data_IF_774040659987
#
_entry.id   IF_774040659987
#
_cell.length_a   1.000
_cell.length_b   1.000
_cell.length_c   1.000
_cell.angle_alpha   90.00
_cell.angle_beta   90.00
_cell.angle_gamma   90.00
#
_symmetry.space_group_name_H-M   'P 1'
#
loop_
_entity.id
_entity.type
_entity.pdbx_description
1 polymer ?
#
# COMPACT_ATOMS: atom_id res chain seq x y z
N UNK A 1 2.24 -81.33 35.64
CA UNK A 1 1.30 -80.87 36.22
C UNK A 1 1.22 -79.34 34.83
N UNK A 2 0.59 -78.75 34.39
CA UNK A 2 -0.16 -79.63 33.05
C UNK A 2 0.75 -79.97 31.71
N UNK A 3 0.35 -80.86 30.49
CA UNK A 3 0.74 -80.42 29.33
C UNK A 3 -0.48 -79.55 28.42
N UNK A 4 -0.20 -79.37 27.54
CA UNK A 4 -0.94 -79.30 25.81
C UNK A 4 -0.62 -78.69 24.95
N UNK A 5 0.25 -78.69 23.65
CA UNK A 5 0.07 -79.08 22.66
C UNK A 5 -0.98 -78.50 21.70
N UNK A 6 -0.06 -78.26 20.50
CA UNK A 6 -0.94 -78.23 19.48
C UNK A 6 -1.91 -77.42 18.78
N UNK A 7 -1.88 -76.65 17.62
CA UNK A 7 -1.93 -76.83 16.12
C UNK A 7 -1.72 -75.55 15.21
N UNK A 8 -0.64 -76.11 14.17
CA UNK A 8 -0.89 -75.30 12.85
C UNK A 8 -2.34 -76.41 12.65
N UNK A 9 -3.27 -75.17 11.59
CA UNK A 9 -3.88 -75.08 10.61
C UNK A 9 -4.65 -74.43 9.99
N UNK A 10 -4.58 -74.13 9.13
CA UNK A 10 -5.48 -72.06 8.85
C UNK A 10 -4.37 -71.50 7.88
N UNK A 11 -3.91 -70.73 7.13
CA UNK A 11 -4.02 -70.73 5.84
C UNK A 11 -5.93 -70.71 5.16
N UNK A 12 -5.71 -69.25 5.43
CA UNK A 12 -6.92 -68.24 4.50
C UNK A 12 -6.77 -66.79 4.76
N UNK A 13 -6.24 -66.35 3.47
CA UNK A 13 -7.15 -64.87 3.39
C UNK A 13 -6.94 -63.99 4.42
N UNK A 14 -5.81 -62.80 4.34
CA UNK A 14 -6.00 -61.80 4.55
C UNK A 14 -5.09 -60.85 3.60
N UNK A 15 -4.93 -60.96 1.86
CA UNK A 15 -4.26 -60.32 0.93
C UNK A 15 -5.75 -59.04 0.41
N UNK A 16 -6.02 -57.99 1.07
CA UNK A 16 -6.60 -56.98 0.94
C UNK A 16 -6.67 -55.62 1.39
N UNK A 17 -6.06 -54.97 -0.11
CA UNK A 17 -6.12 -53.75 0.18
C UNK A 17 -4.83 -52.61 0.81
N UNK A 18 -4.18 -52.37 0.23
CA UNK A 18 -3.23 -51.35 0.14
C UNK A 18 -4.21 -50.72 -0.93
N UNK A 19 -5.11 -49.65 -0.10
CA UNK A 19 -5.10 -48.59 -0.11
C UNK A 19 -4.61 -47.26 -1.01
N UNK A 20 -4.13 -47.39 -1.72
CA UNK A 20 -3.30 -46.44 -2.98
C UNK A 20 -4.34 -45.04 -2.33
N UNK A 21 -4.63 -44.49 -1.96
CA UNK A 21 -5.46 -43.18 -1.52
C UNK A 21 -4.72 -42.29 -3.17
N UNK A 22 -5.35 -42.50 -4.42
CA UNK A 22 -5.55 -41.52 -5.24
C UNK A 22 -5.35 -40.15 -4.36
N UNK A 23 -3.74 -40.05 -3.62
CA UNK A 23 -3.43 -38.25 -3.10
C UNK A 23 -3.55 -37.68 -4.66
N UNK A 24 -4.80 -37.20 -4.51
CA UNK A 24 -5.24 -35.91 -5.78
C UNK A 24 -4.38 -35.06 -5.30
N UNK A 25 -3.20 -34.97 -6.18
CA UNK A 25 -2.64 -33.93 -6.31
C UNK A 25 -2.85 -32.82 -6.86
N UNK A 26 -3.70 -32.13 -5.87
CA UNK A 26 -4.00 -30.81 -6.30
C UNK A 26 -2.73 -30.28 -6.69
N UNK A 27 -2.29 -30.09 -8.00
CA UNK A 27 -1.42 -29.43 -9.04
C UNK A 27 -1.71 -28.36 -7.66
N UNK A 28 -0.38 -28.46 -7.26
CA UNK A 28 -0.07 -26.46 -6.83
C UNK A 28 0.30 -25.64 -7.72
N UNK A 29 -0.75 -25.01 -7.66
CA UNK A 29 -0.77 -23.89 -9.44
C UNK A 29 0.59 -23.08 -8.82
N UNK A 30 2.11 -23.48 -9.43
CA UNK A 30 3.31 -23.12 -9.67
C UNK A 30 2.33 -21.46 -9.57
N UNK A 31 3.47 -20.66 -8.63
CA UNK A 31 2.55 -18.93 -8.28
C UNK A 31 2.48 -18.65 -9.61
N UNK A 32 1.69 -17.97 -9.97
CA UNK A 32 1.37 -16.92 -10.90
C UNK A 32 2.55 -15.64 -11.32
N UNK A 33 3.68 -16.10 -10.70
CA UNK A 33 4.93 -15.28 -10.46
C UNK A 33 5.07 -13.95 -11.91
N UNK A 34 4.96 -14.22 -13.39
CA UNK A 34 5.11 -13.46 -14.07
C UNK A 34 3.91 -12.30 -14.32
N UNK A 35 2.66 -12.99 -13.83
CA UNK A 35 1.33 -12.26 -14.01
C UNK A 35 1.36 -11.15 -12.71
N UNK A 36 1.60 -10.92 -11.63
CA UNK A 36 1.58 -10.34 -10.25
C UNK A 36 2.53 -9.45 -10.42
N UNK A 37 3.57 -9.34 -11.23
CA UNK A 37 5.03 -8.19 -11.77
C UNK A 37 4.00 -7.58 -12.63
N UNK A 38 3.30 -8.01 -14.02
CA UNK A 38 2.77 -7.34 -14.91
C UNK A 38 1.47 -6.23 -14.31
N UNK A 39 1.06 -7.27 -13.72
CA UNK A 39 -0.23 -6.14 -12.78
C UNK A 39 0.55 -5.38 -11.52
N UNK A 40 1.47 -5.01 -10.89
CA UNK A 40 2.13 -4.14 -10.55
C UNK A 40 1.98 -3.01 -11.43
N UNK A 41 3.16 -3.18 -12.73
CA UNK A 41 3.63 -2.55 -13.86
C UNK A 41 1.88 -1.64 -14.18
N UNK A 42 1.10 -2.25 -14.30
CA UNK A 42 -0.04 -1.98 -15.12
C UNK A 42 -0.58 -0.64 -13.79
N UNK A 43 -0.79 -1.69 -12.70
CA UNK A 43 -1.37 -0.42 -11.75
C UNK A 43 -0.69 0.36 -11.35
N UNK A 44 0.91 0.97 -11.52
CA UNK A 44 1.58 1.82 -11.36
C UNK A 44 1.54 3.01 -13.01
N UNK A 45 1.10 2.49 -13.59
CA UNK A 45 0.68 3.07 -15.29
C UNK A 45 -0.68 3.90 -15.29
N UNK A 46 -1.54 3.11 -14.09
CA UNK A 46 -3.00 3.78 -14.45
C UNK A 46 -3.14 4.70 -13.42
N UNK A 47 -2.05 4.73 -11.66
CA UNK A 47 -1.68 5.40 -10.91
C UNK A 47 -1.41 6.61 -11.61
N UNK A 48 -0.61 6.70 -12.26
CA UNK A 48 0.19 7.97 -12.69
C UNK A 48 -0.63 8.55 -13.78
N UNK A 49 -1.71 7.74 -14.40
CA UNK A 49 -2.57 8.37 -15.17
C UNK A 49 -3.83 8.80 -14.62
N UNK A 50 -3.42 8.45 -13.17
CA UNK A 50 -4.78 9.23 -12.41
C UNK A 50 -5.88 8.63 -12.62
N UNK A 51 -6.59 7.29 -13.08
CA UNK A 51 -7.25 6.83 -13.50
C UNK A 51 -8.06 5.94 -12.12
N UNK A 52 -8.54 6.63 -11.18
CA UNK A 52 -9.09 6.10 -10.21
C UNK A 52 -9.93 4.75 -10.04
N UNK A 53 -10.72 4.50 -11.23
CA UNK A 53 -11.72 3.74 -12.00
C UNK A 53 -10.71 2.56 -11.69
N UNK A 54 -9.81 2.45 -12.51
CA UNK A 54 -8.51 1.36 -12.91
C UNK A 54 -8.35 0.78 -11.67
N UNK A 55 -7.86 2.06 -11.17
CA UNK A 55 -7.08 1.86 -9.93
C UNK A 55 -7.74 0.81 -9.11
N UNK A 56 -8.40 1.18 -8.66
CA UNK A 56 -9.62 0.56 -7.96
C UNK A 56 -10.11 -1.21 -8.32
N UNK A 57 -10.00 -1.39 -9.59
CA UNK A 57 -10.32 -2.54 -9.82
C UNK A 57 -9.20 -3.49 -9.99
N UNK A 58 -7.71 -3.26 -9.39
CA UNK A 58 -6.59 -3.95 -8.93
C UNK A 58 -7.01 -4.09 -7.66
N UNK A 59 -7.71 -3.71 -6.75
CA UNK A 59 -7.67 -4.21 -5.50
C UNK A 59 -8.83 -5.09 -4.95
N UNK A 60 -8.57 -6.12 -3.65
CA UNK A 60 -9.80 -6.47 -3.03
C UNK A 60 -10.72 -5.71 -2.65
N UNK A 61 -12.01 -5.65 -2.39
CA UNK A 61 -13.05 -5.16 -1.60
C UNK A 61 -12.25 -5.00 -0.30
N UNK A 62 -11.60 -5.64 0.59
CA UNK A 62 -10.97 -5.55 1.76
C UNK A 62 -9.72 -5.06 1.85
N UNK A 63 -9.14 -4.45 0.80
CA UNK A 63 -7.91 -4.17 1.05
C UNK A 63 -7.15 -3.36 2.14
N UNK A 64 -6.15 -3.75 2.37
CA UNK A 64 -5.11 -2.73 3.29
C UNK A 64 -4.59 -1.93 2.66
N UNK A 65 -4.60 -0.62 3.00
CA UNK A 65 -3.46 0.27 2.18
C UNK A 65 -2.88 1.29 3.49
N UNK A 66 -1.29 1.20 3.87
CA UNK A 66 -0.34 1.81 5.06
C UNK A 66 0.35 2.35 4.51
N UNK A 67 1.02 3.59 4.85
CA UNK A 67 1.68 4.60 5.27
C UNK A 67 2.34 4.34 6.44
N UNK A 68 3.56 3.63 6.72
CA UNK A 68 4.04 3.64 8.06
C UNK A 68 4.78 4.37 8.58
N UNK A 69 3.87 5.59 10.21
CA UNK A 69 3.86 6.66 10.58
C UNK A 69 2.78 7.39 10.30
N UNK A 70 2.39 7.60 9.20
CA UNK A 70 0.90 8.14 8.33
C UNK A 70 0.02 7.63 8.76
N UNK A 71 -0.42 6.87 7.97
CA UNK A 71 -2.01 6.40 7.45
C UNK A 71 -2.17 4.55 7.47
N UNK A 72 -3.50 4.50 7.81
CA UNK A 72 -3.99 2.93 7.70
C UNK A 72 -5.37 3.05 7.48
N UNK A 73 -5.62 2.96 5.81
CA UNK A 73 -7.00 2.61 5.37
C UNK A 73 -7.66 1.00 5.16
N UNK A 74 -8.43 1.21 5.57
CA UNK A 74 -9.22 -0.78 4.89
C UNK A 74 -10.51 -0.48 4.51
N UNK A 75 -10.49 -1.29 3.44
CA UNK A 75 -11.56 -1.70 2.42
C UNK A 75 -11.44 -0.94 1.24
N UNK A 76 -11.75 -0.84 0.21
CA UNK A 76 -11.97 0.08 -1.04
C UNK A 76 -12.32 1.13 -0.98
N UNK A 77 -13.81 1.59 -0.36
CA UNK A 77 -14.44 2.90 -0.30
C UNK A 77 -13.62 3.74 0.38
N UNK A 78 -12.67 3.77 1.73
CA UNK A 78 -12.10 4.63 2.12
C UNK A 78 -10.54 4.76 1.09
N UNK A 79 -10.13 3.81 0.79
CA UNK A 79 -8.78 4.21 -0.55
C UNK A 79 -9.49 5.31 -1.13
N UNK A 80 -10.26 4.84 -2.39
CA UNK A 80 -11.13 6.05 -3.17
C UNK A 80 -10.74 7.44 -3.31
N UNK A 81 -11.21 8.02 -1.64
CA UNK A 81 -10.78 9.13 -1.15
C UNK A 81 -9.29 9.56 -1.11
N UNK A 82 -8.18 8.64 -0.98
CA UNK A 82 -7.08 8.71 -0.69
C UNK A 82 -6.66 8.89 -2.59
N UNK A 83 -7.37 7.79 -3.14
CA UNK A 83 -6.59 8.18 -4.58
C UNK A 83 -7.47 9.84 -5.34
N UNK A 84 -8.70 9.81 -5.14
CA UNK A 84 -8.84 11.34 -5.39
C UNK A 84 -8.25 12.48 -5.11
N UNK A 85 -7.40 12.16 -3.37
CA UNK A 85 -6.54 13.40 -3.35
C UNK A 85 -5.39 12.89 -4.13
N UNK A 86 -4.82 11.97 -4.34
CA UNK A 86 -4.04 12.08 -4.90
C UNK A 86 -3.55 12.48 -6.26
N UNK A 87 -4.58 12.38 -6.59
CA UNK A 87 -5.16 12.54 -8.44
C UNK A 87 -5.37 14.65 -8.22
N UNK A 88 -5.98 14.78 -7.21
CA UNK A 88 -6.01 16.96 -7.17
C UNK A 88 -4.73 17.27 -7.12
N UNK A 89 -3.65 16.46 -6.12
CA UNK A 89 -2.32 16.62 -5.96
C UNK A 89 -1.22 16.68 -7.11
N UNK A 90 -1.44 16.04 -8.30
CA UNK A 90 -0.89 15.73 -9.26
C UNK A 90 0.40 14.52 -9.04
N UNK A 91 -0.38 13.73 -8.03
CA UNK A 91 0.46 12.78 -7.32
C UNK A 91 1.43 11.78 -8.81
N UNK A 92 2.99 11.76 -8.93
CA UNK A 92 3.55 10.48 -9.67
C UNK A 92 4.52 9.63 -9.17
N UNK A 93 3.86 8.25 -9.13
CA UNK A 93 5.08 7.16 -8.39
C UNK A 93 6.35 6.89 -9.49
N UNK A 94 7.39 6.71 -9.00
CA UNK A 94 7.90 5.97 -9.66
C UNK A 94 8.34 4.73 -8.21
N UNK A 95 9.26 3.77 -9.29
CA UNK A 95 9.50 2.59 -8.67
C UNK A 95 10.90 1.86 -9.46
N UNK A 96 11.68 1.07 -8.88
CA UNK A 96 12.97 0.39 -9.61
C UNK A 96 12.53 -1.02 -8.42
N UNK A 97 13.42 -1.90 -9.07
CA UNK A 97 13.81 -3.17 -8.62
C UNK A 97 12.87 -4.15 -8.05
N UNK A 98 12.04 -4.51 -9.14
CA UNK A 98 10.56 -5.36 -9.10
C UNK A 98 10.99 -6.56 -7.79
N UNK A 99 11.25 -7.07 -7.04
CA UNK A 99 11.36 -8.53 -6.87
C UNK A 99 9.78 -8.84 -6.49
N UNK A 100 9.74 -10.12 -7.03
CA UNK A 100 8.45 -11.22 -6.32
C UNK A 100 9.09 -12.09 -5.60
N UNK A 101 8.20 -12.51 -4.76
CA UNK A 101 8.08 -13.42 -3.56
C UNK A 101 7.31 -14.37 -3.64
N UNK A 102 6.96 -15.11 -3.87
CA UNK A 102 5.25 -16.12 -3.54
C UNK A 102 3.69 -14.49 -4.32
N UNK A 103 3.01 -14.56 -3.11
CA UNK A 103 2.44 -13.20 -3.78
C UNK A 103 2.71 -11.77 -3.05
N UNK A 104 3.92 -11.77 -2.98
CA UNK A 104 4.08 -10.65 -2.38
C UNK A 104 5.05 -9.82 -3.89
N UNK A 105 4.83 -8.73 -3.72
CA UNK A 105 5.41 -7.56 -5.11
C UNK A 105 6.27 -6.47 -4.25
N UNK A 106 7.43 -6.59 -3.85
CA UNK A 106 8.32 -5.71 -3.45
C UNK A 106 9.26 -4.74 -4.27
N UNK A 107 9.47 -3.40 -3.73
CA UNK A 107 10.06 -2.49 -4.79
C UNK A 107 10.49 -1.25 -3.97
N UNK A 108 11.63 -0.48 -4.55
CA UNK A 108 11.70 1.00 -4.41
C UNK A 108 10.76 2.06 -5.13
N UNK A 109 10.16 2.57 -4.18
CA UNK A 109 9.16 3.52 -4.24
C UNK A 109 9.43 4.90 -4.06
N UNK A 110 9.37 6.06 -5.16
CA UNK A 110 9.47 7.74 -5.01
C UNK A 110 8.24 7.75 -5.62
N UNK A 111 7.91 9.47 -4.66
CA UNK A 111 6.83 10.15 -5.13
C UNK A 111 7.18 11.25 -5.26
N UNK A 112 6.43 12.46 -6.51
CA UNK A 112 6.46 13.49 -6.44
C UNK A 112 4.75 14.06 -6.41
N UNK A 113 4.66 15.26 -5.87
CA UNK A 113 3.41 15.99 -5.90
C UNK A 113 3.25 17.22 -6.15
N UNK A 114 2.01 18.04 -6.46
CA UNK A 114 2.19 19.44 -5.92
C UNK A 114 2.87 19.61 -4.55
N UNK A 115 2.06 18.68 -3.49
CA UNK A 115 2.37 19.62 -2.22
C UNK A 115 4.01 19.63 -1.61
N UNK A 116 4.44 18.37 -2.41
CA UNK A 116 5.87 18.54 -2.14
C UNK A 116 6.59 19.32 -2.67
N UNK A 117 6.48 19.90 -3.61
CA UNK A 117 6.96 20.80 -4.56
C UNK A 117 7.00 22.25 -4.04
N UNK A 118 5.54 22.69 -3.11
CA UNK A 118 5.30 23.52 -2.82
C UNK A 118 6.24 23.44 -0.90
N UNK A 119 6.12 22.44 -0.32
CA UNK A 119 6.90 22.43 0.80
C UNK A 119 8.85 22.48 0.26
N UNK A 120 9.45 22.48 -0.76
CA UNK A 120 10.38 23.06 -1.37
C UNK A 120 10.91 21.12 -1.53
N UNK A 121 10.37 20.29 -1.45
CA UNK A 121 11.02 18.84 -1.63
C UNK A 121 10.61 18.70 -3.03
N UNK A 122 11.69 17.46 -3.97
CA UNK A 122 11.75 17.31 -5.11
C UNK A 122 10.66 15.99 -5.05
N UNK A 123 11.01 15.14 -4.36
CA UNK A 123 10.54 14.29 -3.96
C UNK A 123 10.59 13.49 -2.40
N UNK A 124 9.29 12.63 -2.68
CA UNK A 124 9.78 11.22 -0.97
C UNK A 124 9.85 10.15 -1.24
N UNK A 125 11.09 9.69 -0.71
CA UNK A 125 11.25 8.02 -0.77
C UNK A 125 11.02 7.20 -0.03
N UNK A 126 10.21 6.05 -0.60
CA UNK A 126 10.27 5.00 0.95
C UNK A 126 11.10 4.34 0.98
N UNK A 127 11.81 3.93 2.12
CA UNK A 127 12.19 2.60 2.66
C UNK A 127 12.31 1.55 2.34
N UNK A 128 10.74 1.30 2.15
CA UNK A 128 10.87 -0.14 1.69
C UNK A 128 8.99 0.38 1.28
N UNK A 129 9.15 -0.27 0.38
CA UNK A 129 7.08 -0.69 -0.59
C UNK A 129 7.09 -2.13 -0.86
N UNK A 130 5.89 -2.61 -0.43
CA UNK A 130 5.30 -3.67 -1.05
C UNK A 130 3.70 -3.75 -1.63
N UNK A 131 3.51 -4.85 -2.13
CA UNK A 131 2.12 -5.48 -2.54
C UNK A 131 1.93 -6.76 -2.34
N UNK A 132 0.60 -7.28 -1.77
CA UNK A 132 0.49 -8.38 -1.44
C UNK A 132 -0.89 -8.75 -2.09
N UNK A 133 -1.12 -10.01 -2.62
CA UNK A 133 -1.99 -10.37 -3.71
C UNK A 133 -2.58 -11.60 -3.28
N UNK A 134 -3.97 -11.34 -3.66
CA UNK A 134 -4.69 -12.91 -3.36
C UNK A 134 -5.35 -13.32 -4.65
N UNK A 135 -4.66 -13.85 -4.98
CA UNK A 135 -4.91 -14.29 -6.62
C UNK A 135 -4.23 -13.26 -7.59
N UNK A 136 -5.22 -12.52 -8.39
CA UNK A 136 -5.13 -11.45 -9.46
C UNK A 136 -5.07 -9.90 -8.53
N UNK A 137 -5.87 -10.19 -7.81
CA UNK A 137 -6.49 -8.92 -6.79
C UNK A 137 -5.36 -7.85 -5.88
N UNK A 138 -4.55 -7.31 -5.81
CA UNK A 138 -4.20 -6.83 -4.78
C UNK A 138 -4.98 -6.40 -3.59
N UNK A 139 -4.55 -7.20 -2.46
CA UNK A 139 -5.24 -7.15 -0.88
C UNK A 139 -4.11 -6.46 -0.12
N UNK A 140 -3.28 -5.52 0.15
CA UNK A 140 -2.82 -5.28 1.00
C UNK A 140 -1.58 -4.07 0.45
N UNK A 141 -1.20 -2.80 0.24
CA UNK A 141 -0.15 -2.26 0.15
C UNK A 141 0.42 -1.69 1.52
N UNK A 142 2.02 -1.56 1.81
CA UNK A 142 2.64 -1.21 2.54
C UNK A 142 3.89 -0.60 2.42
N UNK A 143 4.11 0.81 2.65
CA UNK A 143 5.54 1.36 2.95
C UNK A 143 5.60 2.37 3.77
N UNK A 144 6.87 2.78 4.19
CA UNK A 144 7.47 3.32 4.89
C UNK A 144 8.13 4.57 3.97
N UNK A 145 7.91 5.26 4.42
CA UNK A 145 8.65 6.86 4.32
C UNK A 145 10.06 7.09 4.72
N UNK A 146 11.20 7.48 3.86
CA UNK A 146 12.52 7.37 4.41
C UNK A 146 12.96 7.92 5.74
N UNK A 147 13.50 7.87 6.45
CA UNK A 147 14.04 9.01 7.74
C UNK A 147 14.68 10.17 7.16
N UNK A 148 15.46 10.12 5.79
CA UNK A 148 16.00 11.05 4.80
C UNK A 148 14.84 12.62 4.43
N UNK A 149 13.83 11.40 3.83
CA UNK A 149 12.39 12.84 3.28
C UNK A 149 11.90 13.00 4.13
N UNK A 150 11.53 12.75 5.14
CA UNK A 150 10.57 12.75 6.77
C UNK A 150 11.53 13.77 7.11
N UNK A 151 12.91 14.28 7.39
CA UNK A 151 13.82 15.29 8.00
C UNK A 151 13.63 16.34 7.37
N UNK A 152 13.70 16.04 5.72
CA UNK A 152 13.31 17.29 4.63
C UNK A 152 12.30 17.68 4.71
N UNK A 153 11.36 16.81 5.20
CA UNK A 153 9.87 17.62 4.59
C UNK A 153 9.26 18.08 6.84
N UNK A 154 10.26 17.87 7.70
CA UNK A 154 9.19 18.23 8.68
C UNK A 154 9.71 19.94 9.27
N UNK A 155 11.03 20.23 8.72
CA UNK A 155 10.84 21.77 8.82
C UNK A 155 9.55 22.81 7.91
N UNK A 156 10.27 22.70 7.19
CA UNK A 156 9.00 23.26 5.62
C UNK A 156 7.47 23.19 5.79
N UNK A 157 6.98 21.63 6.86
CA UNK A 157 5.64 21.11 7.34
C UNK A 157 5.50 22.14 8.18
N UNK A 158 6.26 22.33 9.60
CA UNK A 158 5.86 22.95 10.70
C UNK A 158 6.22 24.25 10.68
N UNK A 159 6.79 24.97 9.42
CA UNK A 159 6.52 26.15 9.36
C UNK A 159 5.45 26.79 8.88
N UNK A 160 4.89 25.88 7.35
CA UNK A 160 3.77 26.06 7.14
C UNK A 160 2.17 25.88 8.06
N UNK A 161 2.31 24.75 8.83
CA UNK A 161 1.37 24.22 9.52
C UNK A 161 1.35 25.76 11.02
N UNK A 162 2.15 26.20 11.11
CA UNK A 162 2.42 27.41 12.54
C UNK A 162 1.75 28.36 11.66
N UNK A 163 2.56 29.16 10.45
CA UNK A 163 1.92 29.84 9.73
C UNK A 163 0.28 29.55 9.75
N UNK A 164 -0.47 28.63 8.86
CA UNK A 164 -1.96 28.58 8.29
C UNK A 164 -2.47 28.54 10.05
N UNK A 165 -2.25 27.77 11.08
CA UNK A 165 -3.36 27.93 11.93
C UNK A 165 -2.88 29.52 12.32
N UNK A 166 -2.28 30.31 12.31
CA UNK A 166 -1.79 31.56 12.95
C UNK A 166 -3.15 32.18 11.92
N UNK A 167 -2.78 32.30 10.65
CA UNK A 167 -3.31 33.72 9.89
C UNK A 167 -4.46 32.93 8.98
N UNK A 168 -4.74 31.56 8.93
CA UNK A 168 -5.85 30.83 8.13
C UNK A 168 -6.30 30.00 9.33
N UNK A 169 -6.66 30.19 10.40
CA UNK A 169 -7.26 29.03 11.42
C UNK A 169 -8.84 28.62 11.31
N UNK A 170 -9.42 29.28 10.79
CA UNK A 170 -10.93 28.58 10.29
C UNK A 170 -10.87 27.84 8.94
N UNK A 171 -10.11 28.15 8.59
CA UNK A 171 -9.81 26.94 7.32
C UNK A 171 -8.82 25.76 7.50
N UNK A 172 -7.93 25.52 8.47
CA UNK A 172 -7.31 24.54 9.31
C UNK A 172 -8.10 24.06 9.75
N UNK A 173 -9.33 24.88 10.76
CA UNK A 173 -9.90 23.61 11.71
C UNK A 173 -11.02 22.82 11.05
N UNK A 174 -11.57 23.31 9.74
CA UNK A 174 -12.35 22.96 8.67
C UNK A 174 -11.65 21.68 7.89
N UNK A 175 -10.14 21.99 7.30
CA UNK A 175 -9.35 20.93 6.94
C UNK A 175 -8.82 19.93 8.11
N UNK A 176 -8.87 20.24 9.46
CA UNK A 176 -8.25 19.33 10.13
C UNK A 176 -9.33 19.03 11.34
N UNK A 177 -10.69 18.72 11.09
CA UNK A 177 -11.36 18.56 12.11
C UNK A 177 -11.46 17.54 13.20
N UNK A 178 -11.17 17.83 14.39
CA UNK A 178 -10.45 17.01 16.05
C UNK A 178 -9.02 17.26 15.65
N UNK A 179 -8.56 17.50 14.67
CA UNK A 179 -7.08 17.32 14.34
C UNK A 179 -6.79 16.15 13.72
N UNK A 180 -7.52 16.06 12.68
CA UNK A 180 -7.53 14.93 11.77
C UNK A 180 -7.24 15.51 10.59
N UNK A 181 -6.15 14.63 9.97
CA UNK A 181 -6.78 15.47 8.02
C UNK A 181 -8.14 14.78 7.17
N UNK A 182 -8.50 15.51 6.69
CA UNK A 182 -9.57 15.45 6.14
C UNK A 182 -9.21 15.47 4.91
N UNK A 183 -9.14 13.99 3.71
CA UNK A 183 -8.99 13.16 2.46
C UNK A 183 -10.05 13.34 1.97
N UNK A 184 -9.77 14.62 0.29
CA UNK A 184 -10.80 14.69 -0.50
C UNK A 184 -10.15 15.65 -1.27
N UNK A 185 -10.70 15.14 -2.68
CA UNK A 185 -10.68 16.30 -3.41
C UNK A 185 -10.38 17.42 -3.48
N UNK A 186 -11.75 17.89 -2.84
CA UNK A 186 -11.90 19.21 -2.32
C UNK A 186 -10.82 19.75 -0.82
N UNK A 187 -10.20 18.97 -0.15
CA UNK A 187 -9.62 19.61 1.08
C UNK A 187 -7.86 19.37 0.40
N UNK A 188 -7.72 18.63 -0.84
CA UNK A 188 -6.54 18.67 -1.17
C UNK A 188 -5.79 19.69 -1.85
N UNK A 189 -7.44 20.51 -2.28
CA UNK A 189 -7.14 21.47 -3.17
C UNK A 189 -6.88 23.25 -2.46
N UNK A 190 -7.64 22.61 -1.48
CA UNK A 190 -7.48 24.10 -0.83
C UNK A 190 -6.49 24.13 0.29
N UNK A 191 -5.45 22.12 0.91
CA UNK A 191 -4.46 22.37 1.30
C UNK A 191 -3.56 22.82 0.44
N UNK A 192 -3.54 22.58 -0.86
CA UNK A 192 -2.42 22.80 -2.29
C UNK A 192 -2.63 24.71 -2.08
N UNK A 193 -3.73 25.02 -1.95
CA UNK A 193 -3.90 26.88 -1.94
C UNK A 193 -3.31 27.77 -0.99
N UNK A 194 -3.29 27.16 0.37
CA UNK A 194 -2.67 27.29 1.44
C UNK A 194 -1.39 27.61 1.29
N UNK A 195 -0.53 26.31 0.94
CA UNK A 195 0.58 25.73 0.86
C UNK A 195 1.33 27.15 -0.50
N UNK A 196 0.25 27.36 -1.27
CA UNK A 196 0.85 28.12 -2.49
C UNK A 196 1.02 29.61 -1.88
N UNK A 197 -0.26 30.16 -1.07
CA UNK A 197 -0.23 30.99 -0.55
C UNK A 197 0.99 31.48 0.67
N UNK A 198 1.29 30.54 1.17
CA UNK A 198 2.27 30.48 2.09
C UNK A 198 3.68 30.61 1.62
N UNK A 199 4.03 30.20 0.43
CA UNK A 199 4.83 30.20 -0.38
C UNK A 199 5.22 31.22 -1.28
N UNK A 200 3.99 31.94 -1.78
CA UNK A 200 4.38 32.80 -2.09
C UNK A 200 4.90 34.26 -1.57
N UNK A 201 4.34 34.07 -0.07
CA UNK A 201 4.72 35.40 0.90
C UNK A 201 6.18 34.76 1.17
N UNK A 202 7.03 33.71 0.78
CA UNK A 202 8.50 33.34 0.76
C UNK A 202 9.04 32.98 2.30
N UNK A 203 7.28 32.53 2.98
CA UNK A 203 7.87 32.13 4.11
C UNK A 203 8.35 30.68 4.38
N UNK A 204 8.33 29.95 3.15
CA UNK A 204 9.77 28.71 2.95
C UNK A 204 11.11 29.05 3.16
N UNK A 205 11.43 30.51 2.46
CA UNK A 205 13.09 30.86 2.81
C UNK A 205 13.55 31.68 3.60
N UNK A 206 12.58 31.85 4.55
CA UNK A 206 12.56 32.50 5.76
C UNK A 206 13.73 32.22 7.06
N UNK A 207 14.40 31.08 6.96
CA UNK A 207 15.07 30.36 7.55
C UNK A 207 16.52 30.05 7.57
N UNK A 208 17.53 30.58 6.61
CA UNK A 208 18.89 30.61 6.14
C UNK A 208 19.61 32.31 6.70
#
# INVERSE_FOLDING_TARGET
MKNIYLSLTSLAFMLFLIVICPSCSKKRKEPAQPKIAEITQAYFQDFNAHDTEKILSYFTEDIRYEVVGGFSLQQKGQVRSLLDWYAALNEKLSYDEIGVRGDTVSFKLSENNDWLRLLGAKESIFKYAYIVFRGDSISSFKGEISAESLKGLRAPYSSFLSWAKKERKDQVDKLMPGGQFSIGTAEALEWRNLLSEWWQLGLSKAKE
#
